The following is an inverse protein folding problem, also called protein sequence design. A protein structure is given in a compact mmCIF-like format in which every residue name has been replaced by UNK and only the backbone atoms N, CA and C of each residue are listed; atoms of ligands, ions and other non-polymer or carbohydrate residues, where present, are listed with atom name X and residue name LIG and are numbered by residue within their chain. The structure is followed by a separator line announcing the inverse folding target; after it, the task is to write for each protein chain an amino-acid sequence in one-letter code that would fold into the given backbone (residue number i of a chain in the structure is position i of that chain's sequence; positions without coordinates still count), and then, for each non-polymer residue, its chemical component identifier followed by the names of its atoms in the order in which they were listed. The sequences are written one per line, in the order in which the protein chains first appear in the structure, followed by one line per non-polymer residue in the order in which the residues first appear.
data_IF_323424116769
#
_entry.id   IF_323424116769
#
_cell.length_a   1.000
_cell.length_b   1.000
_cell.length_c   1.000
_cell.angle_alpha   90.00
_cell.angle_beta   90.00
_cell.angle_gamma   90.00
#
_symmetry.space_group_name_H-M   'P 1'
#
loop_
_entity.id
_entity.type
_entity.pdbx_description
1 polymer ?
#
# COMPACT_ATOMS: atom_id res chain seq x y z
N UNK A 1 10.98 14.61 -11.36
CA UNK A 1 12.24 14.40 -12.11
C UNK A 1 12.75 13.08 -11.27
N UNK A 2 12.06 12.96 -9.92
CA UNK A 2 12.93 11.67 -9.20
C UNK A 2 12.33 10.39 -9.76
N UNK A 3 10.78 10.71 -10.23
CA UNK A 3 10.13 9.45 -10.38
C UNK A 3 10.59 8.40 -12.16
N UNK A 4 11.13 9.03 -12.77
CA UNK A 4 11.84 8.40 -14.00
C UNK A 4 13.62 7.43 -13.48
N UNK A 5 14.20 8.31 -12.39
CA UNK A 5 15.38 7.74 -12.19
C UNK A 5 15.49 6.34 -11.91
N UNK A 6 14.45 5.43 -11.23
CA UNK A 6 14.82 4.54 -10.68
C UNK A 6 14.76 3.57 -11.91
N UNK A 7 13.35 3.41 -12.60
CA UNK A 7 12.75 2.73 -14.02
C UNK A 7 14.28 3.00 -14.72
N UNK A 8 14.55 4.03 -15.21
CA UNK A 8 15.97 4.69 -15.68
C UNK A 8 17.35 3.64 -15.64
N UNK A 9 17.84 4.08 -14.42
CA UNK A 9 18.76 3.48 -13.52
C UNK A 9 18.62 2.07 -13.23
N UNK A 10 17.65 0.78 -13.24
CA UNK A 10 17.51 -0.18 -13.02
C UNK A 10 17.56 -0.92 -15.14
N UNK A 11 17.16 0.04 -15.82
CA UNK A 11 17.23 -0.53 -17.39
C UNK A 11 18.84 0.09 -17.26
N UNK A 12 19.29 1.16 -17.15
CA UNK A 12 20.74 1.49 -17.55
C UNK A 12 21.86 0.36 -17.30
N UNK A 13 21.28 -0.24 -15.83
CA UNK A 13 22.30 -1.18 -14.62
C UNK A 13 22.17 -2.40 -15.86
N UNK A 14 20.56 -2.80 -16.01
CA UNK A 14 20.38 -4.07 -17.41
C UNK A 14 21.39 -3.99 -18.14
N UNK A 15 21.35 -3.08 -19.12
CA UNK A 15 21.96 -3.22 -20.22
C UNK A 15 23.24 -2.59 -20.31
N UNK A 16 23.90 -2.73 -19.11
CA UNK A 16 25.57 -2.21 -18.86
C UNK A 16 25.77 -3.87 -18.33
N UNK A 17 25.20 -4.72 -17.42
CA UNK A 17 25.38 -5.97 -16.94
C UNK A 17 24.92 -7.32 -17.75
N UNK A 18 23.89 -7.15 -18.74
CA UNK A 18 23.27 -7.96 -19.20
C UNK A 18 23.93 -9.55 -19.59
N UNK A 19 25.63 -9.71 -19.88
CA UNK A 19 26.20 -10.19 -20.31
C UNK A 19 26.49 -11.39 -19.04
N UNK A 20 26.64 -10.48 -17.87
CA UNK A 20 27.15 -10.89 -16.21
C UNK A 20 25.43 -11.45 -15.62
N UNK A 21 24.60 -10.97 -16.47
CA UNK A 21 23.02 -11.95 -15.67
C UNK A 21 22.91 -13.13 -16.25
N UNK A 22 23.88 -13.96 -16.97
CA UNK A 22 23.38 -15.20 -17.86
C UNK A 22 25.14 -15.84 -17.05
N UNK A 23 24.49 -17.51 -17.16
CA UNK A 23 25.43 -18.33 -16.76
C UNK A 23 26.58 -18.44 -17.56
N UNK A 24 28.07 -18.22 -17.14
CA UNK A 24 28.37 -19.16 -15.99
C UNK A 24 28.68 -17.57 -14.80
N UNK A 25 27.84 -17.39 -13.12
CA UNK A 25 28.14 -16.20 -12.97
C UNK A 25 29.75 -16.12 -12.10
N UNK A 26 29.99 -15.17 -12.67
CA UNK A 26 31.40 -14.41 -11.50
C UNK A 26 31.28 -15.43 -10.08
N UNK A 27 32.62 -15.99 -9.53
CA UNK A 27 32.45 -16.03 -8.22
C UNK A 27 33.46 -15.30 -7.19
N UNK A 28 34.05 -14.25 -8.00
CA UNK A 28 34.32 -12.71 -7.30
C UNK A 28 33.07 -12.09 -6.30
N UNK A 29 33.07 -11.47 -5.42
CA UNK A 29 32.98 -11.28 -4.43
C UNK A 29 32.21 -9.49 -5.28
N UNK A 30 31.53 -9.39 -5.02
CA UNK A 30 31.40 -8.11 -6.03
C UNK A 30 31.69 -6.79 -5.06
N UNK A 31 32.24 -5.46 -5.41
CA UNK A 31 32.44 -4.09 -4.72
C UNK A 31 30.74 -3.43 -4.63
N UNK A 32 30.70 -2.57 -3.52
CA UNK A 32 29.58 -2.07 -3.14
C UNK A 32 28.48 -1.23 -4.48
N UNK A 33 29.34 -0.79 -5.43
CA UNK A 33 29.07 -0.50 -6.65
C UNK A 33 28.68 -1.08 -7.74
N UNK A 34 29.04 -2.37 -7.49
CA UNK A 34 29.03 -3.22 -8.65
C UNK A 34 27.64 -4.48 -7.94
N UNK A 35 27.43 -4.36 -6.51
CA UNK A 35 26.46 -5.41 -5.91
C UNK A 35 25.12 -4.15 -6.37
N UNK A 36 25.67 -2.81 -6.22
CA UNK A 36 24.11 -1.88 -6.40
C UNK A 36 23.40 -2.07 -7.95
N UNK A 37 24.46 -2.09 -8.61
CA UNK A 37 24.27 -2.58 -10.19
C UNK A 37 23.66 -3.31 -10.47
N UNK A 38 24.21 -4.92 -9.77
CA UNK A 38 23.94 -6.38 -10.43
C UNK A 38 22.25 -5.87 -9.72
N UNK A 39 21.94 -5.87 -8.43
CA UNK A 39 20.63 -5.67 -7.68
C UNK A 39 20.09 -4.87 -8.64
N UNK A 40 19.88 -3.90 -9.55
CA UNK A 40 19.29 -3.20 -10.21
C UNK A 40 18.88 -3.80 -11.71
N UNK A 41 19.71 -4.25 -11.85
CA UNK A 41 19.73 -5.23 -13.18
C UNK A 41 19.09 -6.21 -12.62
N UNK A 42 19.48 -7.08 -11.98
CA UNK A 42 18.43 -8.18 -12.03
C UNK A 42 17.34 -8.36 -11.53
N UNK A 43 16.18 -7.32 -10.62
CA UNK A 43 15.27 -6.51 -10.68
C UNK A 43 14.77 -5.91 -12.19
N UNK A 44 15.60 -5.48 -12.88
CA UNK A 44 14.98 -4.89 -14.17
C UNK A 44 14.67 -5.99 -15.47
N UNK A 45 15.95 -7.33 -14.83
CA UNK A 45 15.43 -8.57 -15.93
C UNK A 45 14.27 -9.52 -15.12
N UNK A 46 14.29 -9.71 -13.87
CA UNK A 46 12.59 -9.90 -13.06
C UNK A 46 11.82 -9.82 -13.79
N UNK A 47 11.22 -8.58 -13.53
CA UNK A 47 10.20 -7.37 -14.14
C UNK A 47 10.33 -7.73 -15.68
N UNK A 48 11.01 -7.46 -16.75
CA UNK A 48 10.91 -7.61 -18.13
C UNK A 48 11.11 -9.08 -18.77
N UNK A 49 11.83 -10.51 -18.14
CA UNK A 49 11.83 -11.35 -18.34
C UNK A 49 11.39 -12.61 -17.70
N UNK A 50 9.87 -12.76 -17.61
CA UNK A 50 9.79 -13.68 -16.64
C UNK A 50 10.29 -15.06 -16.91
N UNK A 51 10.55 -15.34 -18.23
CA UNK A 51 11.21 -16.72 -18.11
C UNK A 51 12.44 -17.01 -17.31
N UNK A 52 13.42 -16.46 -17.32
CA UNK A 52 14.60 -16.30 -16.49
C UNK A 52 14.42 -15.72 -15.10
N UNK A 53 13.47 -15.24 -14.73
CA UNK A 53 13.16 -14.94 -13.22
C UNK A 53 13.57 -15.83 -12.06
N UNK A 54 13.52 -16.76 -12.16
CA UNK A 54 14.05 -17.81 -11.64
C UNK A 54 15.30 -18.04 -11.35
N UNK A 55 16.04 -17.64 -12.75
CA UNK A 55 17.60 -18.06 -12.87
C UNK A 55 18.22 -16.33 -11.95
N UNK A 56 17.42 -15.29 -12.26
CA UNK A 56 17.84 -13.66 -11.98
C UNK A 56 17.67 -14.01 -10.27
N UNK A 57 16.51 -14.71 -9.85
CA UNK A 57 16.56 -15.08 -8.02
C UNK A 57 17.75 -15.84 -7.89
N UNK A 58 18.24 -16.95 -8.43
CA UNK A 58 19.25 -17.55 -8.07
C UNK A 58 20.70 -16.64 -7.98
N UNK A 59 20.85 -15.64 -9.07
CA UNK A 59 21.68 -14.94 -9.09
C UNK A 59 21.39 -13.97 -7.90
N UNK A 60 20.67 -13.29 -7.29
CA UNK A 60 20.27 -12.85 -6.20
C UNK A 60 20.86 -13.03 -5.16
N UNK A 61 20.30 -14.66 -4.78
CA UNK A 61 20.93 -15.36 -3.56
C UNK A 61 22.44 -15.63 -3.44
N UNK A 62 22.97 -15.36 -4.89
CA UNK A 62 24.76 -16.16 -4.53
C UNK A 62 25.10 -14.72 -4.24
N UNK A 63 24.72 -13.47 -4.81
CA UNK A 63 25.83 -12.34 -4.24
C UNK A 63 25.02 -11.50 -3.07
N UNK A 64 23.87 -12.07 -2.16
CA UNK A 64 23.67 -10.94 -1.38
C UNK A 64 24.58 -11.22 0.04
N UNK A 65 24.78 -10.06 0.46
CA UNK A 65 25.34 -9.59 1.31
C UNK A 65 24.79 -8.93 2.55
N UNK A 66 23.57 -8.26 2.32
CA UNK A 66 22.54 -7.44 3.18
C UNK A 66 21.16 -7.90 3.69
N UNK A 67 21.16 -9.11 3.98
CA UNK A 67 19.97 -9.87 4.11
C UNK A 67 18.74 -9.12 2.76
N UNK A 68 18.96 -8.80 1.62
CA UNK A 68 18.48 -8.40 0.50
C UNK A 68 18.04 -6.96 0.83
N UNK A 69 18.04 -6.00 1.92
CA UNK A 69 17.94 -4.98 2.29
C UNK A 69 18.02 -4.08 1.35
N UNK A 70 19.04 -3.46 0.68
CA UNK A 70 19.25 -2.87 -0.54
C UNK A 70 17.90 -3.20 -1.78
N UNK A 71 18.07 -5.05 -1.85
CA UNK A 71 17.02 -5.11 -3.00
C UNK A 71 15.44 -5.02 -2.68
N UNK A 72 15.28 -5.23 -1.38
CA UNK A 72 13.82 -4.49 -0.92
C UNK A 72 13.31 -3.24 -0.59
N UNK A 73 14.82 -2.17 -0.85
CA UNK A 73 14.80 -0.52 -0.44
C UNK A 73 13.74 -0.58 -2.28
N UNK A 74 14.78 -1.14 -3.20
CA UNK A 74 14.83 -0.43 -4.25
C UNK A 74 13.34 -1.21 -5.19
N UNK A 75 12.73 -2.20 -4.56
CA UNK A 75 11.63 -2.78 -4.46
C UNK A 75 10.18 -1.91 -4.29
N UNK A 76 10.52 -1.14 -3.17
CA UNK A 76 9.25 -0.31 -2.40
C UNK A 76 9.42 0.66 -2.99
N UNK A 77 10.34 1.45 -3.50
CA UNK A 77 10.73 2.56 -3.63
C UNK A 77 9.92 2.15 -5.52
N UNK A 78 10.67 1.34 -6.07
CA UNK A 78 9.75 1.24 -7.43
C UNK A 78 7.97 0.78 -7.67
N UNK A 79 7.61 0.72 -6.55
CA UNK A 79 5.46 0.71 -5.97
C UNK A 79 5.26 1.90 -5.75
N UNK A 80 6.03 2.40 -4.95
CA UNK A 80 5.57 3.85 -4.37
C UNK A 80 6.12 4.76 -5.83
N UNK A 81 6.94 5.24 -6.62
CA UNK A 81 6.95 5.99 -7.35
C UNK A 81 6.27 5.61 -9.16
N UNK A 82 6.49 3.91 -9.14
CA UNK A 82 5.64 3.90 -10.93
C UNK A 82 4.94 2.44 -10.62
N UNK A 83 4.14 1.93 -9.67
CA UNK A 83 3.44 1.08 -10.13
C UNK A 83 2.11 1.13 -11.00
N UNK A 84 1.17 2.39 -11.16
CA UNK A 84 0.66 2.73 -11.60
C UNK A 84 1.07 2.57 -13.25
N UNK A 85 2.14 3.49 -13.35
CA UNK A 85 2.59 2.80 -14.97
C UNK A 85 3.53 1.61 -15.40
N UNK A 86 3.46 0.45 -14.13
CA UNK A 86 4.14 -1.01 -15.08
C UNK A 86 3.45 -1.55 -15.72
N UNK A 87 3.70 -2.33 -16.72
CA UNK A 87 3.31 -2.97 -17.53
C UNK A 87 2.20 -4.21 -16.96
N UNK A 88 1.25 -5.15 -17.02
CA UNK A 88 0.56 -6.07 -16.04
C UNK A 88 1.57 -7.03 -16.17
N UNK A 89 1.76 -7.75 -17.11
CA UNK A 89 3.29 -8.72 -17.31
C UNK A 89 4.19 -8.22 -15.49
N UNK A 90 4.80 -6.99 -15.98
CA UNK A 90 5.65 -6.42 -14.51
C UNK A 90 4.89 -6.23 -13.42
N UNK A 91 4.05 -6.13 -12.69
CA UNK A 91 2.90 -6.33 -12.16
C UNK A 91 2.69 -7.50 -11.52
N UNK A 92 2.89 -8.75 -12.26
CA UNK A 92 2.53 -10.42 -11.75
C UNK A 92 4.06 -10.23 -11.36
N UNK A 93 5.30 -9.99 -12.13
CA UNK A 93 6.23 -10.26 -11.56
C UNK A 93 6.64 -9.52 -10.33
N UNK A 94 6.23 -8.44 -9.99
CA UNK A 94 6.60 -7.72 -8.67
C UNK A 94 5.61 -8.40 -7.69
N UNK A 95 4.55 -9.00 -7.69
CA UNK A 95 3.73 -9.66 -6.94
C UNK A 95 4.62 -10.89 -6.67
N UNK A 96 4.93 -11.90 -7.80
CA UNK A 96 5.93 -12.86 -7.86
C UNK A 96 7.33 -13.00 -6.80
N UNK A 97 7.77 -12.07 -7.43
CA UNK A 97 9.55 -11.98 -6.94
C UNK A 97 9.15 -11.26 -5.28
N UNK A 98 7.77 -10.73 -4.52
CA UNK A 98 7.29 -9.87 -3.26
C UNK A 98 7.55 -11.38 -2.44
N UNK A 99 6.96 -12.62 -2.49
CA UNK A 99 6.60 -13.80 -2.76
C UNK A 99 8.16 -14.21 -2.03
N UNK A 100 8.33 -14.53 -3.26
CA UNK A 100 10.31 -14.88 -2.62
C UNK A 100 10.78 -13.98 -1.44
N UNK A 101 11.01 -12.14 -1.25
CA UNK A 101 10.88 -11.64 -0.31
C UNK A 101 10.39 -12.32 1.13
N UNK A 102 9.12 -12.58 1.21
CA UNK A 102 8.66 -12.93 2.18
C UNK A 102 8.99 -14.50 2.30
N UNK A 103 9.45 -14.95 1.95
CA UNK A 103 9.94 -16.71 1.96
C UNK A 103 11.68 -16.68 2.54
N UNK A 104 11.64 -15.54 2.57
CA UNK A 104 13.26 -15.59 2.75
C UNK A 104 13.50 -14.31 4.32
N UNK A 105 12.46 -13.97 4.25
CA UNK A 105 12.27 -13.21 5.44
C UNK A 105 13.45 -12.18 5.00
N UNK A 106 13.45 -11.38 4.19
CA UNK A 106 14.10 -10.03 3.48
C UNK A 106 14.07 -9.37 4.35
N UNK A 107 14.86 -8.54 4.43
CA UNK A 107 15.32 -7.34 5.36
C UNK A 107 14.38 -5.94 5.03
N UNK A 108 13.50 -5.44 5.64
CA UNK A 108 12.21 -4.53 5.14
C UNK A 108 11.51 -4.75 4.70
N UNK A 109 10.78 -6.32 3.71
CA UNK A 109 10.16 -6.88 3.62
C UNK A 109 8.58 -6.26 4.14
N UNK A 110 8.18 -6.03 5.01
CA UNK A 110 6.67 -5.30 5.88
C UNK A 110 6.83 -3.89 5.29
N UNK A 111 8.26 -3.13 4.99
CA UNK A 111 7.51 -1.88 4.21
C UNK A 111 7.29 -2.41 2.25
N UNK A 112 7.32 -3.45 2.08
CA UNK A 112 7.27 -3.55 0.64
C UNK A 112 6.16 -4.08 0.57
N UNK A 113 5.16 -4.97 1.69
CA UNK A 113 4.16 -5.56 2.01
C UNK A 113 2.91 -4.15 2.31
N UNK A 114 3.34 -2.96 2.92
CA UNK A 114 2.53 -2.00 3.54
C UNK A 114 2.54 -1.03 2.05
N UNK A 115 3.84 -1.26 1.08
CA UNK A 115 3.87 -0.20 -0.29
C UNK A 115 2.78 -0.77 -1.26
N UNK A 116 2.74 -1.65 -1.18
CA UNK A 116 1.72 -2.89 -2.04
C UNK A 116 0.73 -2.61 -1.86
N UNK A 117 0.20 -2.90 -0.74
CA UNK A 117 -1.25 -2.61 -0.13
C UNK A 117 -1.92 -1.38 -0.44
N UNK A 118 -1.05 -0.19 -0.37
CA UNK A 118 -1.62 1.04 -0.73
C UNK A 118 -1.43 1.18 -1.99
N UNK A 119 -1.41 0.54 -3.01
CA UNK A 119 -1.51 -0.18 -4.39
C UNK A 119 -3.18 -1.34 -4.46
N UNK A 120 -3.57 -1.80 -3.45
CA UNK A 120 -4.75 -2.41 -3.19
C UNK A 120 -4.39 -3.86 -4.27
N UNK A 121 -2.98 -4.55 -3.67
CA UNK A 121 -2.60 -5.99 -4.07
C UNK A 121 -3.60 -6.85 -3.09
N UNK A 122 -4.71 -7.44 -3.48
CA UNK A 122 -5.07 -8.41 -2.47
C UNK A 122 -4.36 -9.94 -2.15
N UNK A 123 -4.38 -10.45 -3.78
CA UNK A 123 -4.10 -12.04 -3.46
C UNK A 123 -2.86 -12.23 -3.15
N UNK A 124 -1.75 -10.84 -2.51
CA UNK A 124 -0.23 -11.52 -1.72
C UNK A 124 -0.40 -11.81 -0.61
N UNK A 125 -1.76 -11.31 0.24
CA UNK A 125 -1.89 -10.94 1.67
C UNK A 125 -2.79 -12.81 1.90
N UNK A 126 -3.57 -13.32 1.26
CA UNK A 126 -4.41 -14.16 1.23
C UNK A 126 -3.28 -15.40 0.90
N UNK A 127 -2.25 -15.45 0.16
CA UNK A 127 -1.62 -16.81 -0.19
C UNK A 127 -0.39 -16.81 0.57
N UNK A 128 -0.07 -15.72 1.34
CA UNK A 128 1.16 -15.73 2.33
C UNK A 128 0.16 -15.36 3.95
N UNK A 129 -1.06 -16.05 4.14
CA UNK A 129 -1.55 -15.85 5.22
C UNK A 129 -0.33 -16.44 6.52
N UNK A 130 -0.66 -18.11 6.38
CA UNK A 130 0.17 -18.35 7.53
C UNK A 130 1.69 -17.70 8.07
N UNK A 131 2.59 -17.54 6.93
CA UNK A 131 3.90 -16.40 7.27
C UNK A 131 3.60 -15.14 8.06
N UNK A 132 2.39 -14.30 7.19
CA UNK A 132 2.66 -12.89 7.51
C UNK A 132 1.77 -13.13 8.75
N UNK A 133 1.15 -14.21 9.44
CA UNK A 133 0.26 -14.36 10.97
C UNK A 133 1.13 -14.08 11.65
N UNK A 134 2.07 -15.09 11.46
CA UNK A 134 3.63 -15.21 12.28
C UNK A 134 4.78 -14.06 12.47
N UNK A 135 5.29 -13.66 11.00
CA UNK A 135 5.94 -12.62 11.01
C UNK A 135 5.34 -11.04 11.07
N UNK A 136 4.26 -10.76 10.51
CA UNK A 136 4.11 -9.53 10.45
C UNK A 136 2.31 -9.05 10.79
N UNK A 137 1.96 -9.86 11.59
CA UNK A 137 0.98 -10.05 12.13
C UNK A 137 -0.30 -8.55 12.11
N UNK A 138 0.83 -7.16 12.25
CA UNK A 138 0.30 -5.92 12.29
C UNK A 138 0.23 -5.57 10.60
N UNK A 139 0.83 -6.14 9.73
CA UNK A 139 0.04 -5.75 8.07
C UNK A 139 -1.27 -6.48 7.91
N UNK A 140 -1.13 -7.54 8.45
CA UNK A 140 -2.63 -8.47 8.27
C UNK A 140 -3.96 -6.95 8.86
N UNK A 141 -3.46 -6.51 9.84
CA UNK A 141 -4.57 -5.66 10.12
C UNK A 141 -4.37 -4.69 9.53
N UNK A 142 -3.16 -4.00 8.88
CA UNK A 142 -3.45 -2.86 7.98
C UNK A 142 -4.88 -3.61 6.47
N UNK A 143 -4.25 -5.05 6.12
CA UNK A 143 -4.60 -5.51 4.87
C UNK A 143 -6.54 -5.52 5.04
N UNK A 144 -6.86 -6.22 6.56
CA UNK A 144 -8.49 -6.07 6.96
C UNK A 144 -8.90 -4.97 6.76
N UNK A 145 -8.49 -3.42 7.19
CA UNK A 145 -8.75 -2.00 7.31
C UNK A 145 -9.24 -2.04 5.63
N UNK A 146 -7.62 -1.94 4.93
CA UNK A 146 -8.16 -1.39 3.37
C UNK A 146 -8.90 -2.42 2.61
N UNK A 147 -9.18 -3.64 3.11
CA UNK A 147 -10.25 -4.25 2.20
C UNK A 147 -11.48 -4.16 2.94
N UNK A 148 -11.67 -3.69 3.97
CA UNK A 148 -12.91 -3.63 4.48
C UNK A 148 -13.21 -2.10 3.91
N UNK A 149 -12.38 -1.38 4.00
CA UNK A 149 -12.51 0.11 3.13
C UNK A 149 -13.19 -0.07 1.69
N UNK A 150 -12.18 -0.95 1.15
CA UNK A 150 -12.41 -1.37 -0.41
C UNK A 150 -13.87 -1.27 -0.50
N UNK A 151 -14.30 -2.82 -0.01
CA UNK A 151 -15.48 -3.62 0.39
C UNK A 151 -16.75 -2.29 0.18
N UNK A 152 -17.19 -1.35 1.25
CA UNK A 152 -17.69 -0.72 1.93
C UNK A 152 -18.39 0.08 0.58
N UNK A 153 -17.29 0.90 0.06
CA UNK A 153 -17.98 1.44 -1.63
C UNK A 153 -17.90 0.21 -2.85
N UNK A 154 -17.56 -0.79 -2.76
CA UNK A 154 -17.68 -1.98 -4.39
C UNK A 154 -18.73 -2.66 -4.13
N UNK A 155 -19.28 -3.11 -2.35
CA UNK A 155 -20.54 -4.08 -2.31
C UNK A 155 -21.83 -3.08 -2.64
N UNK A 156 -21.74 -1.65 -2.56
CA UNK A 156 -22.78 -0.61 -3.27
C UNK A 156 -22.64 -0.88 -4.92
N UNK A 157 -21.79 -0.82 -5.85
CA UNK A 157 -21.93 -0.66 -6.67
C UNK A 157 -21.97 -1.62 -7.50
N UNK A 158 -23.03 -1.75 -8.60
CA UNK A 158 -23.57 -2.94 -9.65
C UNK A 158 -22.86 -3.55 -10.14
N UNK A 159 -23.13 -4.92 -10.40
CA UNK A 159 -22.49 -6.53 -10.29
C UNK A 159 -21.91 -6.03 -11.53
N UNK A 160 -20.49 -6.51 -11.53
CA UNK A 160 -19.44 -6.41 -12.73
C UNK A 160 -18.37 -7.51 -12.53
N UNK A 161 -18.86 -8.78 -13.16
CA UNK A 161 -18.71 -10.47 -12.95
C UNK A 161 -17.01 -10.46 -12.49
N UNK A 162 -16.26 -9.38 -13.39
CA UNK A 162 -14.54 -9.85 -13.09
C UNK A 162 -14.37 -9.04 -11.70
N UNK A 163 -15.04 -7.87 -11.12
CA UNK A 163 -14.98 -8.02 -9.82
C UNK A 163 -15.81 -8.26 -8.83
N UNK A 164 -16.40 -9.47 -8.79
CA UNK A 164 -17.56 -10.32 -8.10
C UNK A 164 -16.28 -11.22 -7.30
N UNK A 165 -15.43 -11.88 -8.11
CA UNK A 165 -14.47 -12.71 -7.94
C UNK A 165 -13.39 -12.05 -6.69
N UNK A 166 -13.12 -11.09 -7.20
CA UNK A 166 -12.03 -10.23 -6.19
C UNK A 166 -12.91 -9.36 -4.85
N UNK A 167 -14.03 -9.48 -4.81
CA UNK A 167 -14.50 -8.98 -3.92
C UNK A 167 -14.78 -10.15 -2.96
N UNK A 168 -15.50 -11.32 -3.66
CA UNK A 168 -15.19 -12.38 -3.24
C UNK A 168 -13.98 -13.03 -1.91
N UNK A 169 -12.90 -12.88 -2.39
CA UNK A 169 -11.44 -13.20 -2.19
C UNK A 169 -11.32 -11.90 -0.81
N UNK A 170 -11.44 -10.76 -0.88
CA UNK A 170 -11.54 -9.84 -0.03
C UNK A 170 -12.45 -10.13 1.31
N UNK A 171 -13.64 -10.20 0.93
CA UNK A 171 -14.59 -10.82 1.95
C UNK A 171 -14.01 -12.22 2.56
N UNK A 172 -13.59 -13.56 2.06
CA UNK A 172 -13.31 -14.38 2.72
C UNK A 172 -12.01 -14.19 3.47
N UNK A 173 -11.18 -13.49 3.03
CA UNK A 173 -10.07 -12.77 3.84
C UNK A 173 -10.55 -11.88 5.25
N UNK A 174 -11.69 -10.87 5.02
CA UNK A 174 -11.91 -10.06 6.20
C UNK A 174 -12.76 -11.21 7.14
N UNK A 175 -13.33 -12.02 6.84
CA UNK A 175 -14.05 -12.65 7.54
C UNK A 175 -13.28 -13.65 8.21
N UNK A 176 -12.19 -14.07 7.70
CA UNK A 176 -11.18 -14.86 8.34
C UNK A 176 -10.36 -14.52 9.28
N UNK A 177 -10.00 -13.32 9.25
CA UNK A 177 -9.56 -11.89 9.65
C UNK A 177 -10.15 -11.97 11.33
N UNK A 178 -11.36 -11.67 11.09
CA UNK A 178 -12.31 -11.41 11.92
C UNK A 178 -12.77 -12.58 13.00
N UNK A 179 -12.65 -13.81 12.47
CA UNK A 179 -13.32 -14.97 12.99
C UNK A 179 -11.97 -15.58 13.96
N UNK A 180 -11.08 -15.71 13.07
CA UNK A 180 -9.70 -16.78 13.56
C UNK A 180 -8.71 -15.54 14.16
N UNK A 181 -8.88 -14.23 13.97
CA UNK A 181 -7.59 -13.24 14.79
C UNK A 181 -8.62 -11.88 15.20
N UNK A 182 -9.57 -12.11 15.99
CA UNK A 182 -10.28 -11.18 16.14
C UNK A 182 -9.32 -9.69 17.45
N UNK A 183 -8.73 -10.64 18.15
CA UNK A 183 -8.12 -9.95 18.96
C UNK A 183 -7.30 -9.09 18.39
N UNK A 184 -6.35 -9.51 17.28
CA UNK A 184 -5.79 -8.76 16.27
C UNK A 184 -6.37 -7.43 15.50
N UNK A 185 -7.39 -7.92 15.08
CA UNK A 185 -8.53 -7.39 14.50
C UNK A 185 -9.34 -5.63 15.61
N UNK A 186 -8.93 -6.07 16.75
CA UNK A 186 -9.51 -4.88 17.97
C UNK A 186 -8.35 -3.58 17.81
N UNK A 187 -7.21 -4.50 18.13
CA UNK A 187 -5.91 -3.40 17.50
C UNK A 187 -6.31 -2.37 16.52
N UNK A 188 -7.23 -2.09 15.89
CA UNK A 188 -7.36 -1.19 14.40
C UNK A 188 -8.17 -0.47 15.24
N UNK A 189 -9.41 -0.40 16.78
CA UNK A 189 -9.91 0.31 17.31
C UNK A 189 -11.04 0.81 16.79
N UNK A 190 -11.53 1.97 16.79
CA UNK A 190 -13.20 2.48 16.54
C UNK A 190 -13.76 2.56 15.39
N UNK A 191 -12.89 3.04 14.29
CA UNK A 191 -12.84 2.88 12.52
C UNK A 191 -13.22 1.66 12.49
N UNK A 192 -12.80 0.53 13.00
CA UNK A 192 -13.34 -1.08 12.57
C UNK A 192 -14.56 -1.20 12.87
N UNK A 193 -15.35 -0.72 13.70
CA UNK A 193 -17.01 -0.50 13.94
C UNK A 193 -17.47 0.29 12.94
N UNK A 194 -16.53 1.23 12.62
CA UNK A 194 -17.09 2.01 11.42
C UNK A 194 -17.34 1.47 10.16
N UNK A 195 -16.38 0.73 10.01
CA UNK A 195 -16.14 0.10 8.66
C UNK A 195 -17.26 -1.43 8.81
N UNK A 196 -17.23 -1.74 9.71
CA UNK A 196 -18.36 -3.26 9.91
C UNK A 196 -19.50 -2.51 9.78
N UNK A 197 -19.93 -2.09 10.42
CA UNK A 197 -21.52 -1.23 10.34
C UNK A 197 -22.03 -0.87 8.73
N UNK A 198 -20.68 -0.28 7.79
CA UNK A 198 -20.73 -0.11 6.30
C UNK A 198 -21.19 -0.99 5.98
N UNK A 199 -21.03 -2.29 6.32
CA UNK A 199 -21.00 -3.45 5.48
C UNK A 199 -22.03 -4.69 6.28
N UNK A 200 -22.79 -4.04 6.96
CA UNK A 200 -23.93 -5.09 7.49
C UNK A 200 -25.16 -5.48 6.43
N UNK A 201 -25.06 -4.79 5.41
CA UNK A 201 -25.56 -5.16 4.19
C UNK A 201 -25.10 -6.67 3.89
N UNK A 202 -24.23 -6.57 3.89
CA UNK A 202 -23.46 -7.94 3.18
C UNK A 202 -23.76 -9.01 4.31
N UNK A 203 -24.27 -10.36 3.80
CA UNK A 203 -24.35 -11.26 4.91
C UNK A 203 -23.42 -11.77 5.67
N UNK A 204 -22.15 -11.98 5.10
CA UNK A 204 -21.07 -12.40 5.95
C UNK A 204 -20.63 -11.43 6.67
N UNK A 205 -20.61 -10.33 6.86
CA UNK A 205 -20.42 -9.32 7.82
C UNK A 205 -21.56 -9.39 8.52
N UNK A 206 -22.91 -9.52 8.18
CA UNK A 206 -24.11 -9.19 9.02
C UNK A 206 -23.91 -10.51 10.38
N UNK A 207 -23.50 -11.38 10.02
CA UNK A 207 -22.91 -12.38 10.84
C UNK A 207 -21.97 -11.97 12.01
N UNK A 208 -20.71 -11.51 11.43
CA UNK A 208 -19.56 -11.36 12.85
C UNK A 208 -19.99 -10.29 13.63
N UNK A 209 -20.98 -9.22 12.84
CA UNK A 209 -21.70 -7.91 13.30
C UNK A 209 -22.17 -8.42 14.39
N UNK A 210 -23.99 -8.95 14.35
CA UNK A 210 -24.48 -9.88 15.60
C UNK A 210 -23.50 -10.76 16.22
N UNK A 211 -22.32 -11.69 16.09
CA UNK A 211 -21.64 -12.21 16.92
C UNK A 211 -20.75 -10.86 17.96
N UNK A 212 -20.73 -9.83 17.77
CA UNK A 212 -19.95 -8.98 18.52
C UNK A 212 -21.03 -8.34 19.51
N UNK A 213 -21.84 -8.23 18.69
CA UNK A 213 -22.92 -7.58 19.88
C UNK A 213 -23.25 -8.26 21.09
N UNK A 214 -23.36 -9.77 20.45
CA UNK A 214 -23.23 -10.83 21.97
C UNK A 214 -22.39 -11.11 22.68
N UNK A 215 -21.06 -10.56 22.68
CA UNK A 215 -20.16 -10.24 23.37
C UNK A 215 -19.40 -8.94 23.45
N UNK A 216 -19.99 -8.30 24.80
CA UNK A 216 -19.89 -7.14 25.25
C UNK A 216 -18.26 -6.54 25.92
N UNK A 217 -17.47 -7.92 25.54
CA UNK A 217 -16.22 -7.48 26.18
C UNK A 217 -15.64 -6.08 24.92
N UNK A 218 -16.09 -5.41 24.13
CA UNK A 218 -15.28 -4.84 22.81
C UNK A 218 -15.74 -3.64 23.41
N UNK A 219 -15.74 -3.06 24.57
CA UNK A 219 -14.75 -1.64 24.24
C UNK A 219 -13.93 -0.68 23.65
N UNK A 220 -14.03 -1.29 22.07
CA UNK A 220 -13.11 -0.60 21.06
C UNK A 220 -13.61 0.70 20.69
N UNK A 221 -14.93 1.08 21.26
CA UNK A 221 -15.34 2.28 21.29
C UNK A 221 -14.16 3.62 21.60
N UNK A 222 -13.50 3.20 22.80
CA UNK A 222 -12.73 4.24 23.37
C UNK A 222 -11.08 4.17 22.82
N UNK A 223 -11.14 2.93 22.09
CA UNK A 223 -9.85 2.95 21.30
C UNK A 223 -9.63 3.73 20.18
N UNK A 224 -8.70 4.74 19.73
CA UNK A 224 -8.45 5.58 19.28
C UNK A 224 -7.74 4.77 17.94
N UNK A 225 -8.61 4.44 17.03
CA UNK A 225 -7.58 4.14 15.94
C UNK A 225 -6.57 5.21 15.45
N UNK A 226 -5.15 4.07 15.03
CA UNK A 226 -4.02 4.91 14.77
C UNK A 226 -3.79 5.47 13.41
N UNK A 227 -3.27 6.62 13.60
CA UNK A 227 -3.01 7.41 11.96
C UNK A 227 -2.75 6.38 11.14
N UNK A 228 -1.77 5.47 11.06
CA UNK A 228 -0.97 4.54 10.19
C UNK A 228 -2.26 3.59 9.64
N UNK A 229 -3.46 3.32 9.81
CA UNK A 229 -4.69 2.90 9.05
C UNK A 229 -5.34 3.73 8.14
N UNK A 230 -4.75 5.19 8.52
CA UNK A 230 -5.60 5.99 7.27
C UNK A 230 -4.52 6.77 5.95
N UNK A 231 -3.74 6.80 6.75
CA UNK A 231 -2.51 6.38 5.68
C UNK A 231 -2.35 5.52 4.80
N UNK A 232 -2.73 4.26 4.94
CA UNK A 232 -2.83 3.48 4.25
C UNK A 232 -3.54 3.07 3.23
N UNK A 233 -4.74 4.30 3.09
CA UNK A 233 -5.65 4.38 1.88
C UNK A 233 -5.34 5.47 0.86
N UNK A 234 -4.55 6.11 1.40
CA UNK A 234 -3.95 7.29 0.63
C UNK A 234 -3.05 6.86 -0.19
N UNK A 235 -2.52 6.41 -1.67
CA UNK A 235 -1.51 6.77 -2.30
C UNK A 235 -0.05 7.32 -1.61
N UNK A 236 1.15 7.06 -1.61
CA UNK A 236 2.28 7.54 -1.16
C UNK A 236 2.01 9.49 -1.60
N UNK A 237 1.87 9.15 -2.86
CA UNK A 237 1.96 10.61 -3.49
C UNK A 237 1.04 11.66 -2.97
N UNK A 238 -0.49 11.42 -2.46
CA UNK A 238 -1.34 11.67 -2.38
C UNK A 238 -1.27 11.93 -0.66
N UNK A 239 -0.41 11.45 -0.14
CA UNK A 239 -0.39 11.65 1.21
C UNK A 239 0.91 12.41 1.51
N UNK A 240 1.49 12.73 0.24
CA UNK A 240 2.83 13.99 0.60
C UNK A 240 2.45 15.61 -0.29
N UNK A 241 1.57 15.28 -0.91
CA UNK A 241 1.06 16.45 -1.08
C UNK A 241 -0.24 17.56 -0.04
N UNK A 242 -1.22 16.47 0.37
CA UNK A 242 -1.35 16.78 1.40
C UNK A 242 -1.11 17.38 2.49
N UNK A 243 -0.10 16.67 2.89
CA UNK A 243 1.28 17.07 4.38
C UNK A 243 1.40 18.17 3.54
N UNK A 244 1.97 18.45 2.29
CA UNK A 244 3.07 19.55 1.94
C UNK A 244 1.79 20.86 2.19
N UNK A 245 0.20 20.76 1.44
CA UNK A 245 -0.46 21.91 1.65
C UNK A 245 -0.97 22.09 3.04
N UNK A 246 -1.27 20.69 3.95
CA UNK A 246 -1.54 21.49 5.43
C UNK A 246 -0.16 22.19 6.01
N UNK A 247 0.83 22.15 5.74
CA UNK A 247 2.38 22.15 6.81
C UNK A 247 3.04 23.56 5.67
N UNK A 248 2.68 23.85 4.58
CA UNK A 248 3.87 24.86 4.04
C UNK A 248 2.95 26.04 2.92
N UNK A 249 1.57 25.93 2.70
CA UNK A 249 1.19 26.08 2.09
C UNK A 249 0.03 27.25 2.30
N UNK A 250 0.32 28.42 2.24
CA UNK A 250 -0.73 29.81 2.59
C UNK A 250 -1.87 29.97 2.28
N UNK A 251 -2.88 30.36 3.21
CA UNK A 251 -4.12 30.97 3.26
C UNK A 251 -4.27 31.52 2.53
N UNK A 252 -4.96 31.57 1.14
CA UNK A 252 -5.34 32.28 0.51
C UNK A 252 -4.49 31.77 -1.40
N UNK A 253 -3.14 30.55 -1.07
CA UNK A 253 -2.19 30.67 -1.69
C UNK A 253 -2.91 29.10 -2.65
N UNK A 254 -3.71 28.29 -2.03
CA UNK A 254 -3.90 27.11 -2.20
C UNK A 254 -4.54 26.58 -3.36
N UNK A 255 -5.17 27.79 -4.12
CA UNK A 255 -5.87 27.51 -5.94
C UNK A 255 -5.09 26.53 -6.72
N UNK A 256 -4.29 26.49 -6.71
CA UNK A 256 -3.54 26.13 -7.87
C UNK A 256 -3.42 24.46 -7.35
N UNK A 257 -2.40 24.37 -6.40
CA UNK A 257 -2.32 23.34 -5.62
C UNK A 257 -3.73 22.25 -5.86
N UNK A 258 -4.50 22.98 -5.24
CA UNK A 258 -6.04 22.19 -5.19
C UNK A 258 -6.46 21.63 -6.36
N UNK A 259 -6.53 22.50 -7.43
CA UNK A 259 -7.28 22.16 -9.06
C UNK A 259 -5.92 20.82 -9.68
N UNK A 260 -4.19 21.35 -9.24
CA UNK A 260 -3.29 20.01 -9.31
C UNK A 260 -3.86 18.80 -8.73
N UNK A 261 -4.01 18.68 -7.67
CA UNK A 261 -4.38 17.42 -6.71
C UNK A 261 -5.72 16.94 -7.59
N UNK A 262 -7.23 17.69 -7.58
CA UNK A 262 -8.16 17.59 -8.21
C UNK A 262 -7.87 16.73 -9.36
N UNK A 263 -7.55 17.41 -10.19
CA UNK A 263 -6.86 16.85 -11.72
C UNK A 263 -6.28 15.76 -12.03
N UNK A 264 -5.17 15.27 -10.80
CA UNK A 264 -5.00 13.94 -10.46
C UNK A 264 -5.72 12.97 -10.23
N UNK A 265 -6.16 13.38 -8.96
CA UNK A 265 -6.80 12.43 -7.68
C UNK A 265 -8.40 12.29 -7.32
N UNK A 266 -8.86 13.41 -8.68
CA UNK A 266 -10.12 13.30 -7.80
C UNK A 266 -11.16 13.52 -9.50
N UNK A 267 -10.34 12.87 -10.43
CA UNK A 267 -11.41 13.50 -11.87
C UNK A 267 -11.66 11.74 -11.59
N UNK A 268 -11.73 10.89 -11.37
CA UNK A 268 -12.61 9.28 -11.69
C UNK A 268 -13.50 9.61 -11.28
N UNK A 269 -14.63 8.38 -11.66
CA UNK A 269 -15.80 8.47 -10.91
C UNK A 269 -16.03 7.92 -9.62
N UNK A 270 -14.52 7.43 -9.03
CA UNK A 270 -14.56 6.56 -7.72
C UNK A 270 -14.17 7.80 -6.67
N UNK A 271 -14.46 9.28 -7.27
CA UNK A 271 -13.94 10.45 -6.35
C UNK A 271 -14.91 10.21 -4.65
N UNK A 272 -15.79 9.95 -4.67
CA UNK A 272 -16.45 10.12 -3.49
C UNK A 272 -15.62 9.09 -2.51
N UNK A 273 -15.66 8.03 -3.12
CA UNK A 273 -14.35 6.85 -2.08
C UNK A 273 -13.30 7.62 -1.50
N UNK A 274 -12.26 8.30 -2.69
CA UNK A 274 -11.16 9.27 -2.53
C UNK A 274 -11.81 10.42 -1.53
N UNK A 275 -12.71 10.64 -1.60
CA UNK A 275 -12.99 12.34 -0.42
C UNK A 275 -13.03 11.51 0.73
N UNK A 276 -13.90 10.42 0.96
CA UNK A 276 -13.69 9.91 2.50
C UNK A 276 -12.49 9.89 2.59
N UNK A 277 -11.42 9.24 2.63
CA UNK A 277 -10.00 8.68 2.35
C UNK A 277 -9.57 9.92 3.18
N UNK A 278 -9.08 10.96 2.32
CA UNK A 278 -8.53 11.89 2.72
C UNK A 278 -9.13 12.92 3.55
N UNK A 279 -10.95 13.19 3.91
CA UNK A 279 -11.38 13.61 4.84
C UNK A 279 -10.98 12.61 6.15
N UNK A 280 -11.09 11.46 6.31
CA UNK A 280 -10.56 11.06 6.94
C UNK A 280 -9.25 10.96 7.92
N UNK A 281 -8.32 10.83 7.06
CA UNK A 281 -6.75 11.08 7.31
C UNK A 281 -6.51 12.39 7.51
N UNK A 282 -6.97 13.74 6.82
CA UNK A 282 -7.16 15.00 7.64
C UNK A 282 -7.46 15.11 8.73
N UNK A 283 -8.47 14.30 9.19
CA UNK A 283 -9.27 14.90 11.02
C UNK A 283 -8.42 14.13 11.62
N UNK A 284 -8.02 13.00 11.46
CA UNK A 284 -7.40 11.45 12.31
C UNK A 284 -6.01 11.54 12.17
N UNK A 285 -5.05 11.68 11.18
CA UNK A 285 -3.60 11.57 11.06
C UNK A 285 -2.68 12.58 10.63
N UNK A 286 -3.21 14.10 10.66
CA UNK A 286 -2.84 14.90 10.38
C UNK A 286 -3.30 16.19 11.26
N UNK A 287 -1.85 16.39 12.44
CA UNK A 287 -2.19 17.16 13.85
C UNK A 287 -1.32 18.19 13.84
N UNK A 288 -1.71 19.65 13.31
CA UNK A 288 -0.46 20.47 12.64
C UNK A 288 -0.17 20.90 14.08
N UNK A 289 1.31 21.82 14.31
CA UNK A 289 1.79 22.05 16.19
C UNK A 289 0.76 23.46 16.13
N UNK A 290 0.98 23.86 17.38
CA UNK A 290 0.25 25.39 17.71
C UNK A 290 0.80 26.33 16.83
N UNK A 291 2.00 26.01 16.37
CA UNK A 291 2.65 27.29 15.39
C UNK A 291 2.08 27.08 14.41
N UNK A 292 2.20 26.28 14.10
CA UNK A 292 0.77 26.22 12.26
C UNK A 292 -0.54 26.45 12.98
N UNK A 293 -0.97 26.22 13.72
CA UNK A 293 -2.39 26.50 13.93
C UNK A 293 -2.65 27.99 13.98
N UNK A 294 -1.43 28.60 14.64
CA UNK A 294 -1.44 30.36 15.17
C UNK A 294 -0.88 31.04 13.78
N UNK A 295 -0.43 30.14 12.25
CA UNK A 295 0.29 31.05 11.46
C UNK A 295 -0.34 30.92 9.86
N UNK A 296 -0.24 31.66 8.99
CA UNK A 296 -1.07 31.95 7.89
C UNK A 296 -1.07 30.35 6.88
N UNK A 297 -0.93 29.59 7.25
CA UNK A 297 -0.74 28.30 6.64
C UNK A 297 -2.51 27.62 6.36
N UNK A 298 -2.79 27.41 5.49
CA UNK A 298 -4.19 26.65 4.98
C UNK A 298 -4.30 25.68 6.27
N UNK A 299 -5.93 25.89 6.94
CA UNK A 299 -6.53 25.61 7.71
C UNK A 299 -7.41 24.07 7.25
N UNK A 300 -7.34 23.08 8.11
CA UNK A 300 -8.09 21.58 7.94
C UNK A 300 -9.07 22.09 7.20
N UNK A 301 -9.79 22.32 7.42
CA UNK A 301 -11.33 22.16 7.37
C UNK A 301 -11.43 23.49 5.99
N UNK A 302 -10.46 24.06 5.54
CA UNK A 302 -10.65 25.29 4.49
C UNK A 302 -10.48 23.83 2.77
N UNK A 303 -9.45 22.75 3.21
CA UNK A 303 -9.62 21.63 2.12
C UNK A 303 -11.00 21.08 2.23
N UNK A 304 -10.94 20.11 3.77
CA UNK A 304 -11.93 19.32 3.51
C UNK A 304 -13.52 20.01 2.99
N UNK A 305 -13.51 21.60 3.50
CA UNK A 305 -14.81 22.19 2.51
C UNK A 305 -14.80 22.33 0.83
N UNK A 306 -13.29 22.24 0.41
CA UNK A 306 -13.34 22.71 -1.23
C UNK A 306 -13.55 21.11 -1.51
N UNK A 307 -13.57 19.98 -0.63
CA UNK A 307 -13.15 18.66 -1.60
C UNK A 307 -15.12 17.79 -1.45
N UNK A 308 -15.77 18.48 -0.41
CA UNK A 308 -17.09 18.61 -0.30
C UNK A 308 -18.02 18.93 -0.95
N UNK A 309 -17.03 20.66 -1.27
CA UNK A 309 -18.26 21.19 -2.14
C UNK A 309 -18.66 20.97 -3.17
N UNK A 310 -19.26 21.72 -4.38
CA UNK A 310 -19.31 21.33 -5.71
C UNK A 310 -18.49 22.28 -6.26
N UNK A 311 -17.73 21.73 -7.40
CA UNK A 311 -16.42 21.71 -8.25
C UNK A 311 -16.89 22.42 -9.31
#
# INVERSE_FOLDING_TARGET
MLRKLIQRSTHEAFCFLEPNLRPPFPLTIPSLEEYTNLNRAILYGILSEPYLAKVHIKHLHSIVTDGYGYFTSVLVKLVIESYGKLLESAKRQLVWVTHEMVNILAIGFDGLLVALLRQIVVNLFSSKWDSLLEDEPFVLTGALYVFLRLLADNCRVLNIPKIESLKKMEIDFCVRMLREKLSLCLRIGRDLLRLLQDLVHVPEFRTVWKDLLYNPSVFIYNTRTSSWYFSLRLTQEMESQLRFLLTYVKFGSQKRYQVWFANKFLAAPERNAVVIDITRFICCAHHPSNDIIQSDIIPRWAIIGCYLGPI
#
